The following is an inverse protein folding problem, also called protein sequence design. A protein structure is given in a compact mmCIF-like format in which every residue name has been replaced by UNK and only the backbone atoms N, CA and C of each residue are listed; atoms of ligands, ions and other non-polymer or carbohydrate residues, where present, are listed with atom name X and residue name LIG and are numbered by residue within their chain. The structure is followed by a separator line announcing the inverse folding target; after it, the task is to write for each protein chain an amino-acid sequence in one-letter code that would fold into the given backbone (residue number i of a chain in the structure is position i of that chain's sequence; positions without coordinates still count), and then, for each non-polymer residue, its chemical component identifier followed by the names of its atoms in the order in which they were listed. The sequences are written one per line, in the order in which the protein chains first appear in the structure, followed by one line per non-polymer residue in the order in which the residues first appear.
data_IF_213073722133
#
_entry.id   IF_213073722133
#
_cell.length_a   1.000
_cell.length_b   1.000
_cell.length_c   1.000
_cell.angle_alpha   90.00
_cell.angle_beta   90.00
_cell.angle_gamma   90.00
#
_symmetry.space_group_name_H-M   'P 1'
#
loop_
_entity.id
_entity.type
_entity.pdbx_description
1 polymer ?
#
# COMPACT_ATOMS: atom_id res chain seq x y z
N UNK A 1 1.32 -8.73 10.57
CA UNK A 1 0.56 -10.13 9.63
C UNK A 1 2.06 -10.72 9.42
N UNK A 2 2.56 -11.46 9.41
CA UNK A 2 3.58 -12.50 8.48
C UNK A 2 2.98 -13.74 8.53
N UNK A 3 1.91 -13.98 7.85
CA UNK A 3 1.44 -15.42 7.62
C UNK A 3 0.55 -15.24 6.21
N UNK A 4 1.83 -14.82 4.54
CA UNK A 4 0.83 -15.49 3.96
C UNK A 4 2.02 -15.48 3.23
N UNK A 5 3.35 -16.73 2.88
CA UNK A 5 4.07 -16.86 2.01
C UNK A 5 5.34 -16.16 0.96
N UNK A 6 4.72 -14.87 0.91
CA UNK A 6 5.09 -14.14 -0.55
C UNK A 6 5.29 -12.40 0.01
N UNK A 7 5.34 -12.02 1.15
CA UNK A 7 5.86 -10.87 1.41
C UNK A 7 7.51 -10.25 1.60
N UNK A 8 7.38 -9.39 0.37
CA UNK A 8 9.02 -9.66 0.50
C UNK A 8 9.84 -8.10 1.07
N UNK A 9 8.89 -7.66 1.54
CA UNK A 9 9.57 -6.18 2.55
C UNK A 9 9.36 -7.16 4.35
N UNK A 10 10.63 -6.23 4.87
CA UNK A 10 10.69 -6.12 6.36
C UNK A 10 9.69 -5.71 7.09
N UNK A 11 8.83 -5.11 6.84
CA UNK A 11 7.67 -3.88 7.29
C UNK A 11 6.33 -5.02 6.90
N UNK A 12 5.50 -4.83 7.77
CA UNK A 12 4.00 -4.95 7.48
C UNK A 12 3.41 -4.51 6.18
N UNK A 13 2.77 -5.06 5.03
CA UNK A 13 2.01 -4.06 4.06
C UNK A 13 1.60 -2.97 4.63
N UNK A 14 1.56 -1.91 3.74
CA UNK A 14 0.82 -0.58 3.79
C UNK A 14 -0.96 -0.75 3.65
N UNK A 15 -1.91 0.21 4.42
CA UNK A 15 -3.22 0.04 4.36
C UNK A 15 -3.34 0.01 2.97
N UNK A 16 -4.08 -0.77 2.09
CA UNK A 16 -4.93 -0.52 0.47
C UNK A 16 -3.44 -1.06 0.11
N UNK A 17 -2.14 -1.95 0.73
CA UNK A 17 -1.30 -1.92 -0.54
C UNK A 17 -1.86 -3.55 -0.51
N UNK A 18 -1.27 -4.20 -2.12
CA UNK A 18 -1.74 -5.27 -2.52
C UNK A 18 -0.76 -6.32 -2.10
N UNK A 19 -0.22 -6.99 -2.91
CA UNK A 19 0.38 -8.73 -2.65
C UNK A 19 2.18 -8.47 -3.20
N UNK A 20 2.13 -6.96 -4.30
CA UNK A 20 3.06 -6.73 -4.29
C UNK A 20 3.54 -5.41 -4.10
N UNK A 21 4.66 -5.23 -3.28
CA UNK A 21 4.72 -3.91 -2.79
C UNK A 21 4.85 -2.76 -3.76
N UNK A 22 4.89 -1.70 -2.89
CA UNK A 22 4.50 -0.19 -3.94
C UNK A 22 3.06 -0.91 -4.46
N UNK A 23 2.49 -1.49 -4.85
CA UNK A 23 1.47 -1.44 -5.54
C UNK A 23 0.37 -1.45 -4.50
N UNK A 24 -0.49 -0.32 -4.70
CA UNK A 24 -1.39 -0.13 -4.06
C UNK A 24 -3.52 0.32 -5.00
N UNK A 25 -4.20 -0.52 -4.29
CA UNK A 25 -5.95 -0.99 -4.85
C UNK A 25 -6.68 -0.52 -3.79
N UNK A 26 -7.87 0.80 -4.49
CA UNK A 26 -8.51 1.49 -3.69
C UNK A 26 -10.05 1.14 -4.72
N UNK A 27 -10.71 1.57 -3.93
CA UNK A 27 -12.32 1.52 -4.08
C UNK A 27 -12.72 -0.45 -5.04
N UNK A 28 -13.80 -0.01 -5.59
CA UNK A 28 -14.42 -1.63 -5.69
C UNK A 28 -13.73 -2.35 -6.41
N UNK A 29 -12.66 -2.51 -6.86
CA UNK A 29 -11.63 -3.27 -7.47
C UNK A 29 -10.83 -4.33 -5.93
N UNK A 30 -11.29 -3.77 -4.31
CA UNK A 30 -10.89 -4.26 -3.58
C UNK A 30 -11.86 -5.04 -3.32
N UNK A 31 -13.16 -5.61 -3.61
CA UNK A 31 -13.78 -6.12 -3.53
C UNK A 31 -14.86 -6.13 -2.20
N UNK A 32 -14.41 -4.68 -1.84
CA UNK A 32 -15.02 -3.98 -0.82
C UNK A 32 -16.76 -4.30 -0.33
N UNK A 33 -16.97 -4.02 0.96
CA UNK A 33 -18.46 -4.27 0.93
C UNK A 33 -19.06 -3.41 0.83
N UNK A 34 -18.23 -2.04 0.94
CA UNK A 34 -19.33 -0.69 1.06
C UNK A 34 -18.80 0.02 -1.13
N UNK A 35 -19.89 -0.31 -2.31
CA UNK A 35 -19.33 0.30 -2.93
C UNK A 35 -20.04 1.98 -3.56
N UNK A 36 -19.31 2.60 -2.57
CA UNK A 36 -19.55 4.03 -2.72
C UNK A 36 -18.33 4.66 -3.20
N UNK A 37 -18.88 5.75 -4.15
CA UNK A 37 -17.82 6.79 -4.44
C UNK A 37 -17.17 7.52 -3.89
N UNK A 38 -17.60 8.29 -2.46
CA UNK A 38 -17.50 8.97 -1.40
C UNK A 38 -16.27 8.14 -1.35
N UNK A 39 -16.30 6.62 -0.41
CA UNK A 39 -15.14 5.66 0.28
C UNK A 39 -14.60 5.76 -0.90
N UNK A 40 -14.69 5.11 -2.14
CA UNK A 40 -13.90 5.36 -2.84
C UNK A 40 -12.57 6.36 -3.60
N UNK A 41 -13.29 7.22 -3.52
CA UNK A 41 -12.22 8.56 -3.17
C UNK A 41 -11.40 8.68 -1.74
N UNK A 42 -12.20 8.08 -0.78
CA UNK A 42 -11.54 8.33 0.65
C UNK A 42 -10.37 7.88 0.71
N UNK A 43 -10.59 6.37 0.12
CA UNK A 43 -9.25 4.94 -0.38
C UNK A 43 -8.24 5.69 -0.87
N UNK A 44 -8.63 6.21 -1.75
CA UNK A 44 -7.85 6.76 -3.35
C UNK A 44 -6.84 8.13 -2.50
N UNK A 45 -7.41 8.70 -1.77
CA UNK A 45 -7.15 9.84 -0.96
C UNK A 45 -5.51 9.58 0.32
N UNK A 46 -5.86 8.37 0.73
CA UNK A 46 -4.98 7.39 1.78
C UNK A 46 -4.32 6.28 0.82
N UNK A 47 -4.47 5.95 -0.37
CA UNK A 47 -3.25 5.14 -0.81
C UNK A 47 -2.45 5.93 -1.01
N UNK A 48 -2.84 7.54 -1.46
CA UNK A 48 -1.74 8.98 -1.84
C UNK A 48 -0.39 9.13 -0.83
N UNK A 49 -1.02 9.25 0.15
CA UNK A 49 -0.41 9.04 1.60
C UNK A 49 0.81 8.04 1.84
N UNK A 50 0.60 6.38 1.48
CA UNK A 50 1.33 5.48 1.84
C UNK A 50 1.84 5.98 0.30
N UNK A 51 1.52 6.22 -0.70
CA UNK A 51 3.06 5.81 -1.38
C UNK A 51 4.05 7.11 -1.19
N UNK A 52 3.70 8.25 -0.98
CA UNK A 52 4.57 8.75 -0.60
C UNK A 52 5.38 8.27 0.66
N UNK A 53 5.10 7.64 1.51
CA UNK A 53 5.47 6.48 2.54
C UNK A 53 6.37 5.79 1.89
N UNK A 54 6.06 5.03 1.33
CA UNK A 54 6.86 4.13 0.74
C UNK A 54 8.04 4.56 -0.25
N UNK A 55 7.79 5.78 -0.70
CA UNK A 55 8.64 5.99 -1.49
C UNK A 55 10.01 6.31 -0.98
N UNK A 56 9.48 7.83 0.27
CA UNK A 56 10.55 7.87 1.31
C UNK A 56 11.34 6.63 2.23
N UNK A 57 10.71 5.67 2.43
CA UNK A 57 11.54 4.33 2.75
C UNK A 57 12.48 3.73 1.96
N UNK A 58 11.90 3.60 0.81
CA UNK A 58 12.92 2.91 -0.49
C UNK A 58 13.98 3.81 -1.00
N UNK A 59 14.06 5.08 -0.67
CA UNK A 59 14.75 6.25 -0.96
C UNK A 59 16.17 6.53 0.16
N UNK A 60 15.77 5.57 1.59
CA UNK A 60 16.46 5.87 2.48
C UNK A 60 17.14 4.63 2.32
N UNK A 61 16.83 3.22 2.40
CA UNK A 61 17.02 1.91 1.70
C UNK A 61 18.07 2.05 0.98
N UNK A 62 17.89 2.76 -0.25
CA UNK A 62 18.69 3.08 -1.41
C UNK A 62 20.29 3.71 -0.97
N UNK A 63 19.91 5.07 -0.31
CA UNK A 63 21.10 5.60 0.17
C UNK A 63 21.77 4.88 1.49
N UNK A 64 21.14 4.08 2.04
CA UNK A 64 21.97 3.28 2.70
C UNK A 64 22.57 2.35 2.23
N UNK A 65 22.71 2.01 1.12
CA UNK A 65 23.61 0.74 0.26
C UNK A 65 24.34 1.40 -0.59
N UNK A 66 24.71 2.82 -0.92
CA UNK A 66 25.74 3.46 -1.49
C UNK A 66 27.09 3.63 -0.42
#
# INVERSE_FOLDING_TARGET
VKKAGGWSQERDPYLLETSAPGVFACGDVRLSPVKRVASAVGEGSMAIAFVHQYLANEDKAHRSRT
#
